data_IF_982707100744
#
_entry.id   IF_982707100744
#
_cell.length_a   1.000
_cell.length_b   1.000
_cell.length_c   1.000
_cell.angle_alpha   90.00
_cell.angle_beta   90.00
_cell.angle_gamma   90.00
#
_symmetry.space_group_name_H-M   'P 1'
#
loop_
_entity.id
_entity.type
_entity.pdbx_description
1 polymer ?
#
# COMPACT_ATOMS: atom_id res chain seq x y z
N UNK A 1 14.90 -1.45 -36.81
CA UNK A 1 15.27 -1.16 -35.64
C UNK A 1 14.80 -2.14 -35.09
N UNK A 2 15.60 -3.06 -34.02
CA UNK A 2 15.36 -4.14 -33.01
C UNK A 2 14.61 -3.29 -31.67
N UNK A 3 13.44 -4.08 -31.47
CA UNK A 3 12.76 -3.43 -30.20
C UNK A 3 13.56 -3.84 -28.79
N UNK A 4 14.12 -3.32 -28.53
CA UNK A 4 14.93 -3.72 -27.01
C UNK A 4 14.01 -4.35 -26.35
N UNK A 5 13.56 -5.76 -26.19
CA UNK A 5 13.07 -6.31 -25.18
C UNK A 5 13.29 -5.93 -23.83
N UNK A 6 12.78 -5.01 -22.91
CA UNK A 6 12.93 -4.69 -21.65
C UNK A 6 13.34 -6.14 -20.66
N UNK A 7 14.22 -6.44 -20.15
CA UNK A 7 14.41 -7.31 -19.42
C UNK A 7 13.65 -7.32 -18.36
N UNK A 8 12.91 -8.67 -18.22
CA UNK A 8 11.80 -9.04 -16.85
C UNK A 8 13.11 -8.90 -15.84
N UNK A 9 12.34 -8.26 -14.92
CA UNK A 9 12.89 -8.04 -13.51
C UNK A 9 12.62 -9.70 -13.13
N UNK A 10 13.71 -9.95 -12.13
CA UNK A 10 14.05 -10.89 -11.16
C UNK A 10 12.74 -10.95 -9.99
N UNK A 11 11.51 -11.66 -9.83
CA UNK A 11 10.88 -11.37 -8.83
C UNK A 11 11.40 -11.21 -7.20
N UNK A 12 13.09 -12.16 -7.03
CA UNK A 12 13.19 -12.03 -5.61
C UNK A 12 14.95 -11.13 -5.68
N UNK A 13 15.13 -9.87 -6.80
CA UNK A 13 16.18 -8.88 -6.29
C UNK A 13 15.37 -8.04 -5.63
N UNK A 14 15.41 -8.17 -3.80
CA UNK A 14 15.77 -7.02 -3.21
C UNK A 14 16.05 -6.38 -3.22
N UNK A 15 15.60 -4.51 -3.97
CA UNK A 15 16.19 -3.58 -4.02
C UNK A 15 16.04 -2.73 -2.56
N UNK A 16 17.50 -2.51 -2.11
CA UNK A 16 17.19 -1.38 -1.09
C UNK A 16 16.58 0.14 -1.00
N UNK A 17 15.30 -0.04 0.14
CA UNK A 17 14.68 1.11 -0.01
C UNK A 17 15.25 2.54 0.21
N UNK A 18 16.18 3.17 -0.23
CA UNK A 18 16.95 4.04 0.49
C UNK A 18 15.36 5.62 0.31
N UNK A 19 14.48 5.59 -0.68
CA UNK A 19 13.72 6.54 0.54
C UNK A 19 13.04 5.97 1.91
N UNK A 20 13.63 5.15 2.45
CA UNK A 20 12.67 5.46 3.80
C UNK A 20 13.98 5.87 4.63
N UNK A 21 14.84 6.32 4.38
CA UNK A 21 15.77 7.05 5.06
C UNK A 21 15.43 8.58 5.34
N UNK A 22 14.40 8.70 4.30
CA UNK A 22 13.88 10.34 4.71
C UNK A 22 12.94 10.32 5.87
N UNK A 23 13.40 10.59 6.97
CA UNK A 23 12.70 10.80 8.43
C UNK A 23 11.61 12.31 8.04
N UNK A 24 10.58 12.04 8.98
CA UNK A 24 9.76 12.44 8.81
C UNK A 24 10.04 13.73 11.00
N UNK A 25 9.34 14.72 10.48
CA UNK A 25 10.34 15.49 12.11
C UNK A 25 9.21 15.31 12.88
N UNK A 26 9.81 14.89 13.84
CA UNK A 26 9.27 14.49 15.16
C UNK A 26 8.62 13.20 15.21
N UNK A 27 8.69 11.98 14.18
CA UNK A 27 8.85 10.79 14.68
C UNK A 27 10.01 9.88 14.62
N UNK A 28 9.66 9.09 15.13
CA UNK A 28 10.67 7.78 15.46
C UNK A 28 10.29 6.68 14.13
N UNK A 29 11.32 6.25 13.27
CA UNK A 29 10.95 4.70 12.61
C UNK A 29 11.05 3.77 13.58
N UNK A 30 10.30 2.60 13.06
CA UNK A 30 10.17 1.67 13.30
C UNK A 30 9.91 0.48 11.97
N UNK A 31 11.09 -0.52 11.67
CA UNK A 31 10.73 -1.73 10.96
C UNK A 31 10.36 -2.66 11.79
N UNK A 32 9.41 -3.66 10.93
CA UNK A 32 8.94 -4.46 11.27
C UNK A 32 8.61 -5.81 10.17
N UNK A 33 9.44 -6.96 10.23
CA UNK A 33 9.55 -7.75 8.75
C UNK A 33 8.48 -8.81 9.37
N UNK A 34 7.80 -9.59 8.62
CA UNK A 34 7.50 -10.86 8.86
C UNK A 34 6.86 -11.74 7.99
N UNK A 35 7.60 -12.92 7.54
CA UNK A 35 7.73 -13.48 5.70
C UNK A 35 7.79 -12.22 4.49
N UNK A 36 7.10 -12.06 3.91
CA UNK A 36 6.95 -11.72 2.81
C UNK A 36 6.26 -9.87 3.15
N UNK A 37 5.90 -9.42 4.25
CA UNK A 37 5.84 -8.50 5.16
C UNK A 37 6.75 -7.59 5.45
N UNK A 38 6.83 -6.14 5.06
CA UNK A 38 7.89 -5.44 5.42
C UNK A 38 7.50 -4.32 5.19
N UNK A 39 7.16 -3.56 6.91
CA UNK A 39 6.73 -2.34 6.75
C UNK A 39 8.04 -1.25 7.84
N UNK A 40 7.42 -0.15 7.55
CA UNK A 40 8.25 0.59 7.75
C UNK A 40 7.26 2.05 8.10
N UNK A 41 7.48 2.32 9.70
CA UNK A 41 6.41 3.01 10.16
C UNK A 41 7.15 3.95 11.28
N UNK A 42 6.69 5.20 10.95
CA UNK A 42 7.10 6.20 11.61
C UNK A 42 5.68 6.58 12.64
N UNK A 43 6.19 6.44 13.86
CA UNK A 43 5.75 7.35 15.01
C UNK A 43 6.02 7.86 16.20
N UNK A 44 5.04 8.71 16.58
CA UNK A 44 5.70 9.11 18.14
C UNK A 44 6.57 8.86 18.99
N UNK A 45 6.64 7.30 19.33
CA UNK A 45 7.26 6.68 19.90
C UNK A 45 8.16 5.46 19.31
N UNK A 46 8.26 4.34 19.40
CA UNK A 46 9.07 3.29 18.96
C UNK A 46 7.81 2.15 18.96
N UNK A 47 7.55 1.33 18.25
CA UNK A 47 5.84 0.97 18.30
C UNK A 47 6.33 -0.86 17.30
N UNK A 48 7.69 -1.22 17.72
CA UNK A 48 7.75 -2.27 16.97
C UNK A 48 7.03 -4.01 17.17
N UNK A 49 7.22 -4.16 18.62
CA UNK A 49 6.33 -5.13 19.12
C UNK A 49 5.24 -5.04 19.03
N UNK A 50 3.98 -3.98 19.17
CA UNK A 50 2.78 -3.91 18.83
C UNK A 50 2.60 -4.41 17.19
N UNK A 51 3.35 -3.52 16.28
CA UNK A 51 3.29 -3.57 15.19
C UNK A 51 3.45 -4.78 14.47
N UNK A 52 4.69 -5.63 15.44
CA UNK A 52 4.22 -7.02 14.89
C UNK A 52 3.66 -8.11 15.49
N UNK A 53 2.95 -7.28 16.58
CA UNK A 53 1.96 -8.50 16.94
C UNK A 53 0.31 -8.81 16.03
N UNK A 54 0.72 -6.66 15.65
CA UNK A 54 -0.68 -6.73 14.58
C UNK A 54 -0.20 -7.05 13.00
N UNK A 55 0.62 -7.16 12.57
CA UNK A 55 1.20 -8.20 11.36
C UNK A 55 0.81 -9.33 11.43
N UNK A 56 1.37 -10.19 12.74
CA UNK A 56 1.37 -11.23 12.83
C UNK A 56 -0.01 -11.94 12.47
N UNK A 57 -0.88 -11.26 13.55
CA UNK A 57 -2.76 -11.13 13.69
C UNK A 57 -3.15 -10.98 12.45
N UNK A 58 -2.85 -10.25 11.00
CA UNK A 58 -3.69 -10.11 10.11
C UNK A 58 -3.26 -10.87 9.45
N UNK A 59 -1.45 -11.24 8.96
CA UNK A 59 -1.51 -12.36 8.30
C UNK A 59 -2.51 -13.71 8.76
N UNK A 60 -2.34 -13.80 9.90
CA UNK A 60 -3.01 -15.09 10.16
C UNK A 60 -4.19 -15.30 9.57
N UNK A 61 -4.64 -14.65 9.90
CA UNK A 61 -6.33 -14.28 9.04
C UNK A 61 -6.68 -13.68 7.62
N UNK A 62 -5.39 -13.47 6.66
CA UNK A 62 -5.25 -13.83 5.44
C UNK A 62 -5.11 -15.33 4.85
N UNK A 63 -3.84 -15.68 5.90
CA UNK A 63 -3.43 -17.11 5.61
C UNK A 63 -4.55 -18.03 5.49
N UNK A 64 -5.60 -18.11 6.79
CA UNK A 64 -6.41 -18.89 7.39
C UNK A 64 -7.18 -18.79 6.14
N UNK A 65 -7.92 -18.26 5.46
CA UNK A 65 -8.82 -17.66 4.79
C UNK A 65 -8.75 -18.35 3.38
N UNK A 66 -7.42 -17.77 2.69
CA UNK A 66 -6.82 -17.86 1.59
C UNK A 66 -6.54 -20.00 1.85
N UNK A 67 -6.27 -20.89 3.10
CA UNK A 67 -6.06 -21.99 3.03
C UNK A 67 -7.60 -22.90 2.60
N UNK A 68 -8.84 -22.12 2.92
CA UNK A 68 -10.16 -22.09 2.98
C UNK A 68 -10.90 -21.97 1.41
N UNK A 69 -10.51 -21.27 0.93
CA UNK A 69 -10.55 -20.15 0.14
C UNK A 69 -9.69 -19.93 -1.64
N UNK A 70 -9.19 -21.07 -1.86
CA UNK A 70 -7.45 -20.62 -2.27
C UNK A 70 -7.93 -19.99 -4.03
N UNK A 71 -8.85 -19.73 -4.34
CA UNK A 71 -9.35 -19.11 -5.21
C UNK A 71 -9.24 -17.16 -4.93
N UNK A 72 -9.10 -17.10 -3.86
CA UNK A 72 -8.37 -15.65 -3.12
C UNK A 72 -7.09 -15.49 -3.43
N UNK A 73 -6.21 -16.26 -3.75
CA UNK A 73 -5.22 -15.84 -4.14
C UNK A 73 -4.60 -15.77 -5.16
N UNK A 74 -5.44 -16.06 -6.41
CA UNK A 74 -4.77 -16.44 -7.40
C UNK A 74 -6.14 -15.32 -8.44
N UNK A 75 -7.20 -15.23 -8.22
CA UNK A 75 -7.72 -14.43 -8.85
C UNK A 75 -7.25 -13.19 -8.73
N UNK A 76 -7.59 -12.75 -10.41
CA UNK A 76 -7.69 -11.62 -11.19
C UNK A 76 -8.39 -10.73 -10.99
N UNK A 77 -9.77 -11.37 -10.85
CA UNK A 77 -11.12 -10.86 -11.19
C UNK A 77 -11.83 -10.31 -10.10
N UNK A 78 -12.64 -9.56 -9.60
CA UNK A 78 -13.55 -10.05 -8.41
C UNK A 78 -13.84 -11.61 -8.00
N UNK A 79 -13.86 -11.28 -6.55
CA UNK A 79 -14.74 -12.57 -5.59
C UNK A 79 -15.69 -12.05 -5.21
N UNK A 80 -16.94 -13.23 -5.17
CA UNK A 80 -18.02 -12.92 -4.10
C UNK A 80 -17.80 -12.22 -2.87
N UNK A 81 -18.42 -11.41 -2.47
CA UNK A 81 -18.75 -11.26 -1.05
C UNK A 81 -19.07 -12.05 -0.33
N UNK A 82 -17.88 -12.25 1.07
CA UNK A 82 -18.21 -12.96 2.32
C UNK A 82 -18.62 -12.38 3.15
N UNK A 83 -19.77 -12.09 3.72
CA UNK A 83 -20.31 -11.58 5.34
C UNK A 83 -19.61 -12.03 6.26
N UNK A 84 -19.39 -13.51 6.27
CA UNK A 84 -18.87 -14.08 7.76
C UNK A 84 -17.13 -13.94 7.14
N UNK A 85 -16.42 -13.55 6.26
CA UNK A 85 -15.11 -13.47 6.31
C UNK A 85 -14.20 -12.36 7.60
N UNK A 86 -13.45 -12.68 7.95
CA UNK A 86 -13.08 -11.62 8.69
C UNK A 86 -12.80 -10.23 7.78
N UNK A 87 -12.79 -9.14 8.73
CA UNK A 87 -13.07 -7.64 8.27
C UNK A 87 -11.67 -7.45 7.46
N UNK A 88 -10.73 -7.54 7.93
CA UNK A 88 -9.53 -7.15 6.63
C UNK A 88 -10.29 -8.32 5.18
N UNK A 89 -10.51 -9.42 5.17
CA UNK A 89 -11.12 -9.94 4.14
C UNK A 89 -12.13 -9.36 3.06
N UNK A 90 -13.03 -8.94 4.09
CA UNK A 90 -13.84 -8.35 3.22
C UNK A 90 -13.85 -6.60 2.75
N UNK A 91 -12.81 -6.03 3.72
CA UNK A 91 -11.98 -4.81 2.60
C UNK A 91 -11.45 -5.17 1.16
N UNK A 92 -10.41 -6.22 1.57
CA UNK A 92 -9.84 -6.53 -0.03
C UNK A 92 -10.89 -6.99 -0.92
N UNK A 93 -12.18 -7.77 -0.63
CA UNK A 93 -13.40 -8.18 -1.56
C UNK A 93 -13.83 -6.91 -1.93
N UNK A 94 -14.06 -6.00 -1.27
CA UNK A 94 -14.80 -4.83 -1.72
C UNK A 94 -14.09 -4.03 -2.40
N UNK A 95 -12.82 -4.10 -1.89
CA UNK A 95 -11.83 -3.22 -2.70
C UNK A 95 -11.42 -3.96 -4.25
N UNK A 96 -11.38 -5.45 -4.15
CA UNK A 96 -12.10 -5.73 -5.88
C UNK A 96 -12.96 -5.21 -6.62
N UNK A 97 -14.00 -5.63 -5.91
CA UNK A 97 -15.15 -5.15 -6.75
C UNK A 97 -15.30 -3.94 -7.00
N UNK A 98 -14.83 -2.61 -6.05
CA UNK A 98 -14.70 -1.37 -7.07
C UNK A 98 -13.83 -1.05 -7.67
N UNK A 99 -12.85 -1.69 -7.46
CA UNK A 99 -11.40 -1.71 -8.74
C UNK A 99 -11.48 -2.58 -10.02
N UNK A 100 -12.57 -3.86 -10.06
CA UNK A 100 -12.50 -4.44 -11.15
C UNK A 100 -11.37 -5.72 -11.16
N UNK A 101 -11.02 -5.57 -10.06
CA UNK A 101 -9.19 -6.61 -9.34
C UNK A 101 -9.76 -7.38 -8.75
N UNK A 102 -9.17 -8.84 -8.84
CA UNK A 102 -8.92 -9.39 -7.62
C UNK A 102 -8.65 -9.04 -5.93
N UNK A 103 -8.78 -9.74 -5.17
CA UNK A 103 -8.60 -9.34 -4.07
C UNK A 103 -7.30 -8.87 -3.45
N UNK A 104 -6.54 -9.51 -3.84
CA UNK A 104 -4.78 -9.59 -3.66
C UNK A 104 -4.24 -8.12 -4.34
N UNK A 105 -4.55 -8.06 -5.00
CA UNK A 105 -4.25 -6.03 -5.49
C UNK A 105 -4.44 -5.30 -4.40
N UNK A 106 -5.18 -5.37 -3.45
CA UNK A 106 -5.87 -4.65 -1.69
C UNK A 106 -4.84 -5.11 -0.96
N UNK A 107 -3.42 -6.14 -1.17
CA UNK A 107 -3.32 -6.74 0.25
C UNK A 107 -2.11 -5.93 1.05
N UNK A 108 -1.29 -4.87 0.40
CA UNK A 108 -0.41 -4.04 0.83
C UNK A 108 -0.50 -3.12 1.66
N UNK A 109 -1.76 -2.41 1.08
CA UNK A 109 -2.29 -1.47 1.40
C UNK A 109 -3.54 -1.58 2.65
N UNK A 110 -4.36 -3.13 2.59
CA UNK A 110 -4.85 -3.62 3.87
C UNK A 110 -4.02 -3.61 4.97
N UNK A 111 -3.07 -4.31 4.88
CA UNK A 111 -2.11 -4.98 5.58
C UNK A 111 -1.32 -3.47 6.28
N UNK A 112 -1.27 -2.03 5.53
CA UNK A 112 -0.76 -1.09 6.05
C UNK A 112 -1.93 -0.08 6.85
N UNK A 113 -3.14 -0.04 6.27
CA UNK A 113 -4.26 0.34 7.26
C UNK A 113 -4.15 -0.30 8.69
N UNK A 114 -4.52 -1.80 8.10
CA UNK A 114 -4.74 -2.46 9.51
C UNK A 114 -3.72 -2.33 10.56
N UNK A 115 -2.83 -2.18 10.49
CA UNK A 115 -1.41 -2.12 11.18
C UNK A 115 -1.74 -1.28 11.56
N UNK A 116 -1.73 0.24 10.78
CA UNK A 116 -1.52 1.75 11.51
C UNK A 116 -3.51 2.15 12.05
N UNK A 117 -4.35 1.38 12.10
CA UNK A 117 -5.48 1.28 12.94
C UNK A 117 -5.51 0.82 14.21
N UNK A 118 -4.95 -0.52 14.01
CA UNK A 118 -4.30 -0.94 15.20
C UNK A 118 -3.48 -0.19 16.26
N UNK A 119 -2.49 0.01 15.42
CA UNK A 119 -1.84 1.42 16.37
C UNK A 119 -2.58 2.79 17.16
N UNK A 120 -3.45 2.56 16.23
CA UNK A 120 -4.39 4.02 16.97
C UNK A 120 -5.09 3.86 18.22
N UNK A 121 -5.63 2.74 17.82
CA UNK A 121 -6.39 1.45 19.12
C UNK A 121 -5.39 1.60 20.45
N UNK A 122 -4.09 1.47 20.00
CA UNK A 122 -3.04 1.43 20.72
C UNK A 122 -2.36 2.67 21.58
N UNK A 123 -3.61 3.77 21.26
CA UNK A 123 -3.20 5.59 21.73
C UNK A 123 -2.19 6.08 20.92
N UNK A 124 -1.67 5.66 20.10
CA UNK A 124 -0.85 6.52 18.61
C UNK A 124 -2.04 7.00 17.72
N UNK A 125 -1.44 8.42 17.58
CA UNK A 125 -2.71 9.42 17.38
C UNK A 125 -1.57 10.27 16.44
N UNK A 126 -0.27 9.81 15.60
CA UNK A 126 0.27 10.36 14.53
C UNK A 126 0.97 8.88 13.69
N UNK A 127 1.07 8.31 12.91
CA UNK A 127 1.47 7.16 12.38
C UNK A 127 1.74 7.18 10.71
N UNK A 128 2.36 6.53 10.38
CA UNK A 128 2.61 6.35 8.88
C UNK A 128 3.18 5.13 8.86
N UNK A 129 2.42 4.22 7.93
CA UNK A 129 2.64 2.72 7.46
C UNK A 129 3.12 2.85 6.36
N UNK A 130 4.14 2.44 5.78
CA UNK A 130 4.48 1.80 4.56
C UNK A 130 4.66 0.45 4.63
N UNK A 131 4.24 -0.15 3.38
CA UNK A 131 4.83 -1.59 3.14
C UNK A 131 4.25 -1.35 1.70
N UNK A 132 5.73 -1.03 0.91
CA UNK A 132 6.16 -1.60 -0.40
C UNK A 132 5.41 -0.43 -1.43
N UNK A 133 5.19 0.88 -0.52
CA UNK A 133 4.80 1.95 -1.44
C UNK A 133 3.39 2.00 -1.24
N UNK A 134 2.61 1.14 -0.83
CA UNK A 134 1.38 1.49 -0.15
C UNK A 134 1.31 1.89 1.47
N UNK A 135 0.67 3.23 1.01
CA UNK A 135 0.99 3.91 3.02
C UNK A 135 -0.44 4.41 3.42
N UNK A 136 -0.24 4.15 4.90
CA UNK A 136 -1.57 4.39 5.22
C UNK A 136 -0.84 5.29 6.47
N UNK A 137 -1.76 6.91 6.70
CA UNK A 137 -1.27 8.04 7.15
C UNK A 137 -2.52 8.80 7.74
N UNK A 138 -2.08 9.09 9.25
CA UNK A 138 -2.60 9.32 10.85
C UNK A 138 -1.70 10.49 10.84
N UNK A 139 -2.09 11.94 10.80
CA UNK A 139 -1.47 12.92 11.23
C UNK A 139 -2.20 13.94 11.94
N UNK A 140 -1.67 14.26 12.73
CA UNK A 140 -2.78 15.93 13.48
C UNK A 140 -2.43 17.25 12.98
N UNK A 141 -1.23 16.94 11.74
CA UNK A 141 -0.69 17.90 11.32
C UNK A 141 -0.64 17.77 9.48
N UNK A 142 -0.49 18.83 8.85
CA UNK A 142 -0.10 18.26 6.96
C UNK A 142 1.46 17.90 7.41
N UNK A 143 1.54 16.54 6.30
CA UNK A 143 3.02 16.03 6.14
C UNK A 143 2.73 16.25 4.23
N UNK A 144 4.12 15.97 3.67
CA UNK A 144 4.01 15.85 2.43
C UNK A 144 4.59 14.05 2.41
N UNK A 145 4.14 13.41 1.55
CA UNK A 145 4.01 11.61 0.98
C UNK A 145 5.21 12.08 -0.17
N UNK A 146 6.54 11.74 -0.26
CA UNK A 146 7.11 12.02 -1.35
C UNK A 146 7.08 10.87 -2.37
N UNK A 147 6.88 11.02 -3.53
CA UNK A 147 6.72 9.85 -5.03
C UNK A 147 8.11 9.78 -5.22
N UNK A 148 8.26 8.39 -5.25
CA UNK A 148 9.48 7.81 -5.74
C UNK A 148 9.11 6.92 -7.24
N UNK A 149 9.57 6.73 -8.14
CA UNK A 149 9.28 6.83 -9.43
C UNK A 149 10.35 5.94 -10.13
N UNK A 150 11.69 5.20 -9.57
CA UNK A 150 12.32 5.31 -9.93
C UNK A 150 13.65 5.39 -11.13
N UNK A 151 13.85 5.50 -11.86
CA UNK A 151 14.66 6.26 -12.60
C UNK A 151 14.43 7.74 -13.37
N UNK A 152 13.14 8.17 -13.17
CA UNK A 152 12.37 8.91 -13.66
C UNK A 152 13.10 10.23 -12.76
N UNK A 153 13.18 11.22 -13.82
CA UNK A 153 13.77 12.87 -13.47
C UNK A 153 12.77 13.45 -12.15
N UNK A 154 11.88 13.44 -11.82
CA UNK A 154 10.96 13.52 -11.19
C UNK A 154 10.73 12.95 -9.28
N UNK A 155 11.70 11.49 -9.75
CA UNK A 155 11.56 10.80 -8.80
C UNK A 155 12.26 11.67 -7.42
N UNK A 156 11.43 11.77 -6.11
CA UNK A 156 12.06 11.84 -4.57
C UNK A 156 11.98 13.61 -4.90
N UNK A 157 11.12 14.92 -6.29
CA UNK A 157 11.49 15.81 -6.60
C UNK A 157 10.18 16.57 -6.13
N UNK A 158 9.14 15.41 -6.38
CA UNK A 158 7.80 16.01 -6.39
C UNK A 158 7.07 15.26 -4.63
N UNK A 159 6.04 15.48 -4.35
CA UNK A 159 5.55 14.82 -3.92
C UNK A 159 3.76 15.16 -3.44
N UNK A 160 3.14 14.55 -2.64
CA UNK A 160 1.46 14.96 -2.30
C UNK A 160 1.65 16.18 -0.85
N UNK A 161 1.29 16.88 -0.58
CA UNK A 161 1.02 17.23 0.35
C UNK A 161 -0.23 16.94 0.64
N UNK A 162 -0.62 16.26 2.44
CA UNK A 162 -1.34 16.07 2.65
C UNK A 162 -2.26 16.96 4.07
N UNK A 163 -3.46 17.04 3.92
CA UNK A 163 -3.76 18.46 4.87
C UNK A 163 -4.63 16.91 6.38
N UNK A 164 -4.70 17.63 7.54
CA UNK A 164 -5.16 17.00 8.72
C UNK A 164 -6.65 16.53 8.57
N UNK A 165 -7.04 17.41 7.80
CA UNK A 165 -9.02 17.08 7.50
C UNK A 165 -8.85 15.76 6.66
N UNK A 166 -8.06 15.61 6.10
CA UNK A 166 -7.84 14.02 4.89
C UNK A 166 -7.30 12.89 5.57
N UNK A 167 -7.07 13.01 6.85
CA UNK A 167 -6.86 11.84 7.08
C UNK A 167 -7.55 11.59 8.63
N UNK A 168 -7.50 10.19 8.73
CA UNK A 168 -6.73 9.23 8.65
C UNK A 168 -6.66 8.92 6.59
N UNK A 169 -6.19 8.86 6.10
CA UNK A 169 -5.92 8.00 4.20
C UNK A 169 -4.75 7.09 3.84
N UNK A 170 -5.08 6.53 2.96
CA UNK A 170 -4.28 5.79 2.19
C UNK A 170 -3.34 6.36 1.02
N UNK A 171 -2.07 6.65 0.99
CA UNK A 171 -1.55 6.89 -0.34
C UNK A 171 -0.72 5.54 -0.90
N UNK A 172 -1.31 5.53 -1.97
CA UNK A 172 -0.22 4.28 -2.71
C UNK A 172 0.29 4.91 -3.98
N UNK A 173 1.21 3.97 -4.41
CA UNK A 173 1.88 4.19 -5.75
C UNK A 173 1.92 3.05 -6.15
N UNK A 174 1.41 2.86 -7.99
CA UNK A 174 1.95 1.93 -8.71
C UNK A 174 2.45 2.30 -9.84
N UNK A 175 4.19 1.47 -9.54
CA UNK A 175 5.18 1.41 -10.90
C UNK A 175 5.62 0.63 -11.18
N UNK A 176 5.63 1.11 -12.18
CA UNK A 176 6.12 0.15 -13.40
C UNK A 176 7.76 -0.08 -13.26
N UNK A 177 8.42 0.69 -12.37
CA UNK A 177 9.57 0.27 -12.03
C UNK A 177 10.17 -0.60 -10.56
N UNK A 178 8.77 -0.39 -9.47
CA UNK A 178 9.09 -0.75 -8.56
C UNK A 178 7.29 -1.95 -8.17
N UNK A 179 8.26 -2.74 -7.14
CA UNK A 179 7.25 -3.71 -6.61
C UNK A 179 7.35 -5.14 -7.05
N UNK A 180 6.49 -6.06 -6.78
CA UNK A 180 6.07 -7.51 -7.61
C UNK A 180 4.60 -7.22 -7.83
N UNK A 181 4.05 -6.14 -8.13
CA UNK A 181 2.46 -6.34 -9.04
C UNK A 181 3.18 -6.20 -10.72
N UNK A 182 2.42 -6.59 -10.95
CA UNK A 182 2.03 -6.25 -12.52
C UNK A 182 1.61 -5.17 -12.78
N UNK A 183 2.18 -4.13 -13.29
CA UNK A 183 2.11 -2.82 -14.06
C UNK A 183 1.50 -2.66 -15.07
N UNK A 184 0.81 -2.71 -15.99
CA UNK A 184 0.29 -2.39 -17.31
C UNK A 184 0.74 -1.25 -17.80
N UNK A 185 0.48 -0.23 -16.85
CA UNK A 185 0.98 1.21 -17.25
C UNK A 185 2.13 1.85 -18.46
N UNK A 186 2.13 3.26 -19.02
CA UNK A 186 3.16 3.44 -19.88
C UNK A 186 3.24 4.85 -18.78
N UNK A 187 3.16 4.77 -17.57
CA UNK A 187 3.41 6.06 -16.73
C UNK A 187 4.65 5.45 -15.96
N UNK A 188 5.40 6.37 -15.42
CA UNK A 188 6.56 5.82 -14.67
C UNK A 188 6.36 5.77 -12.98
N UNK A 189 5.14 6.58 -12.41
CA UNK A 189 4.32 6.17 -11.22
C UNK A 189 2.96 6.57 -11.95
N UNK A 190 2.17 6.21 -10.78
CA UNK A 190 0.81 6.87 -10.66
C UNK A 190 0.48 6.41 -9.00
N UNK A 191 -0.50 7.85 -8.43
CA UNK A 191 -0.42 7.73 -7.07
C UNK A 191 -1.78 7.83 -6.89
N UNK A 192 -2.62 7.12 -5.86
CA UNK A 192 -3.88 6.98 -5.55
C UNK A 192 -3.74 7.20 -3.97
N UNK A 193 -4.90 8.54 -3.54
CA UNK A 193 -4.98 9.33 -2.74
C UNK A 193 -6.98 8.47 -2.39
N UNK A 194 -7.31 7.82 -1.31
CA UNK A 194 -8.11 7.44 -1.12
C UNK A 194 -8.68 7.75 0.62
N UNK A 195 -9.29 7.33 1.28
CA UNK A 195 -9.81 7.18 2.77
C UNK A 195 -9.69 6.06 2.88
N UNK A 196 -9.49 4.72 2.34
CA UNK A 196 -9.15 3.57 2.44
C UNK A 196 -8.07 3.38 1.75
N UNK A 197 -6.87 2.41 2.33
CA UNK A 197 -5.39 2.31 1.80
C UNK A 197 -5.61 0.66 1.30
N UNK A 198 -6.10 0.01 1.12
CA UNK A 198 -6.83 -1.30 0.20
C UNK A 198 -7.14 -0.63 -0.86
N UNK A 199 -8.31 0.27 -0.90
CA UNK A 199 -9.42 0.37 -2.44
C UNK A 199 -7.72 1.34 -3.16
N UNK A 200 -6.99 2.25 -2.27
CA UNK A 200 -5.88 2.77 -3.27
C UNK A 200 -4.88 1.93 -3.88
N UNK A 201 -4.68 0.74 -2.83
CA UNK A 201 -3.42 -0.01 -3.61
C UNK A 201 -4.67 -1.02 -4.77
N UNK A 202 -5.51 -1.39 -4.44
CA UNK A 202 -6.24 -2.11 -5.44
C UNK A 202 -6.52 -1.26 -7.03
N UNK A 203 -6.23 0.18 -6.79
CA UNK A 203 -6.61 0.84 -8.40
C UNK A 203 -6.02 0.12 -8.94
N UNK A 204 -6.12 0.31 -10.42
CA UNK A 204 -5.66 -0.07 -11.40
C UNK A 204 -4.57 0.94 -12.10
N UNK A 205 -3.52 0.93 -12.18
CA UNK A 205 -2.38 2.11 -12.82
C UNK A 205 -3.59 2.80 -14.27
N UNK A 206 -3.50 1.42 -15.63
CA UNK A 206 -4.23 1.63 -16.68
C UNK A 206 -5.71 2.59 -16.43
N UNK A 207 -5.67 2.85 -15.45
CA UNK A 207 -7.53 3.50 -15.20
C UNK A 207 -6.80 5.47 -15.56
N UNK A 208 -5.80 5.78 -15.13
CA UNK A 208 -5.23 7.11 -14.71
C UNK A 208 -4.56 7.42 -16.80
N UNK A 209 -4.55 6.28 -17.04
CA UNK A 209 -4.29 7.11 -18.90
C UNK A 209 -5.62 6.84 -19.91
N UNK A 210 -6.81 6.06 -19.00
CA UNK A 210 -8.21 5.95 -19.85
C UNK A 210 -8.92 7.46 -19.68
N UNK A 211 -8.85 7.90 -18.32
CA UNK A 211 -9.96 8.95 -18.06
C UNK A 211 -9.51 10.28 -17.61
N UNK A 212 -7.90 10.71 -18.98
CA UNK A 212 -7.36 11.54 -18.88
C UNK A 212 -7.68 13.08 -17.71
N UNK A 213 -8.34 12.80 -16.64
CA UNK A 213 -8.36 13.37 -15.60
C UNK A 213 -9.25 12.70 -14.53
N UNK A 214 -8.55 11.82 -13.38
CA UNK A 214 -9.30 11.38 -12.09
C UNK A 214 -9.50 12.62 -11.54
N UNK A 215 -10.94 13.04 -11.64
CA UNK A 215 -11.01 13.93 -9.87
C UNK A 215 -11.03 12.85 -9.01
N UNK A 216 -10.54 13.38 -8.16
CA UNK A 216 -10.72 13.17 -6.58
C UNK A 216 -12.04 13.83 -5.58
N UNK A 217 -12.95 13.39 -5.77
CA UNK A 217 -14.11 14.27 -4.35
C UNK A 217 -13.77 13.07 -3.32
#
# INVERSE_FOLDING_TARGET
MGQERKRKKNPHSYQERSYRLLSQSGLIASKVQLMETDLHIMAKSRVEDHALALVAEVRTKIELYINNHPEFLHSLVPLADDPAAPAIIRTMLAAGHRTGVGPMAAVAGAVAEYTGRGLELLGHDEIIVENGGDIYVRRNRACTISIYAGESPLSGKVGIRLQPEHMPCGVCTSSAAIGHSLSLGASDAAVVVASETAFADAWPPDWVTRSGRARVD
#
